data_IF_771695610878
#
_entry.id   IF_771695610878
#
_cell.length_a   1.000
_cell.length_b   1.000
_cell.length_c   1.000
_cell.angle_alpha   90.00
_cell.angle_beta   90.00
_cell.angle_gamma   90.00
#
_symmetry.space_group_name_H-M   'P 1'
#
loop_
_entity.id
_entity.type
_entity.pdbx_description
1 polymer ?
#
# COMPACT_ATOMS: atom_id res chain seq x y z
N UNK A 1 -0.50 12.25 -7.70
CA UNK A 1 0.85 12.39 -7.94
C UNK A 1 2.33 13.05 -7.10
N UNK A 2 1.86 14.12 -6.89
CA UNK A 2 3.11 14.55 -5.57
C UNK A 2 3.42 13.88 -4.22
N UNK A 3 2.56 12.96 -3.89
CA UNK A 3 3.01 11.71 -2.78
C UNK A 3 3.72 10.55 -3.29
N UNK A 4 3.60 10.62 -4.19
CA UNK A 4 3.97 9.68 -5.55
C UNK A 4 5.63 9.98 -5.98
N UNK A 5 6.00 10.95 -6.05
CA UNK A 5 6.74 11.21 -7.00
C UNK A 5 7.90 11.25 -5.68
N UNK A 6 7.37 12.86 -4.36
CA UNK A 6 8.15 12.43 -3.23
C UNK A 6 8.38 11.54 -2.41
N UNK A 7 8.01 10.20 -2.35
CA UNK A 7 7.31 9.23 -1.43
C UNK A 7 7.77 8.16 -1.95
N UNK A 8 7.33 7.73 -3.46
CA UNK A 8 6.72 6.46 -3.80
C UNK A 8 8.35 5.79 -4.36
N UNK A 9 9.44 5.99 -4.36
CA UNK A 9 10.73 5.26 -4.51
C UNK A 9 10.68 4.00 -3.69
N UNK A 10 10.58 4.23 -2.27
CA UNK A 10 11.05 2.94 -1.39
C UNK A 10 9.72 2.22 -1.71
N UNK A 11 8.19 1.91 -2.12
CA UNK A 11 7.33 1.27 -1.83
C UNK A 11 6.45 1.70 -3.30
N UNK A 12 6.80 2.38 -3.92
CA UNK A 12 5.18 2.33 -4.43
C UNK A 12 4.17 3.15 -4.50
N UNK A 13 4.31 3.87 -3.13
CA UNK A 13 3.27 4.35 -2.33
C UNK A 13 2.02 3.73 -2.45
N UNK A 14 2.22 2.30 -2.26
CA UNK A 14 0.89 1.94 -1.95
C UNK A 14 0.12 2.72 -1.45
N UNK A 15 -0.01 2.71 -0.04
CA UNK A 15 -0.62 3.49 0.60
C UNK A 15 -2.65 3.32 0.86
N UNK A 16 -3.16 2.49 -0.29
CA UNK A 16 -4.39 1.99 0.00
C UNK A 16 -4.37 0.34 0.20
N UNK A 17 -4.47 -0.52 0.98
CA UNK A 17 -4.90 -1.59 1.12
C UNK A 17 -5.47 -2.28 -0.23
N UNK A 18 -6.78 -1.53 -0.77
CA UNK A 18 -7.18 -2.44 -2.03
C UNK A 18 -6.55 -2.21 -2.96
N UNK A 19 -5.57 -0.70 -3.58
CA UNK A 19 -4.90 -0.79 -4.24
C UNK A 19 -4.12 -1.86 -4.57
N UNK A 20 -3.36 -2.23 -3.37
CA UNK A 20 -2.32 -3.27 -3.76
C UNK A 20 -3.07 -4.83 -3.29
N UNK A 21 -3.73 -5.26 -2.87
CA UNK A 21 -4.36 -6.81 -2.44
C UNK A 21 -4.87 -7.05 -3.46
N UNK A 22 -5.89 -5.99 -4.32
CA UNK A 22 -6.57 -6.63 -5.63
C UNK A 22 -5.68 -6.74 -6.62
N UNK A 23 -4.91 -5.69 -7.21
CA UNK A 23 -3.82 -6.52 -8.14
C UNK A 23 -3.18 -7.68 -7.92
N UNK A 24 -2.57 -7.65 -6.75
CA UNK A 24 -1.68 -8.81 -5.88
C UNK A 24 -2.42 -10.22 -6.11
N UNK A 25 -3.93 -10.31 -5.82
CA UNK A 25 -3.98 -11.23 -5.98
C UNK A 25 -4.93 -12.01 -7.69
N UNK A 26 -4.76 -10.67 -8.23
CA UNK A 26 -5.25 -11.17 -9.73
C UNK A 26 -3.90 -11.24 -10.59
N UNK A 27 -2.82 -10.90 -10.10
CA UNK A 27 -1.56 -11.53 -10.30
C UNK A 27 -0.91 -13.15 -10.01
N UNK A 28 -1.61 -13.58 -8.77
CA UNK A 28 -1.52 -14.61 -8.26
C UNK A 28 -2.30 -15.54 -8.97
N UNK A 29 -3.49 -15.19 -9.94
CA UNK A 29 -4.57 -16.57 -10.22
C UNK A 29 -4.35 -16.21 -11.61
N UNK A 30 -4.23 -14.89 -12.09
CA UNK A 30 -3.74 -15.25 -13.44
C UNK A 30 -2.71 -15.86 -14.22
N UNK A 31 -3.42 -16.53 -15.52
CA UNK A 31 -2.15 -17.30 -16.42
C UNK A 31 -1.47 -16.68 -16.90
N UNK A 32 -0.59 -15.49 -16.66
CA UNK A 32 0.43 -15.04 -16.86
C UNK A 32 2.13 -15.30 -17.23
N UNK A 33 1.88 -15.24 -18.74
CA UNK A 33 3.35 -16.23 -19.22
C UNK A 33 4.74 -15.39 -18.60
N UNK A 34 5.88 -16.11 -18.05
CA UNK A 34 6.45 -15.01 -16.99
C UNK A 34 6.37 -14.55 -15.95
N UNK A 35 5.79 -14.62 -14.99
CA UNK A 35 4.83 -14.28 -14.29
C UNK A 35 6.31 -14.42 -13.18
N UNK A 36 6.82 -13.24 -12.36
CA UNK A 36 7.51 -13.77 -11.04
C UNK A 36 6.99 -13.79 -9.72
N UNK A 37 7.63 -13.98 -8.54
CA UNK A 37 6.70 -14.02 -7.45
C UNK A 37 5.62 -12.89 -6.83
N UNK A 38 5.23 -13.62 -6.09
CA UNK A 38 3.81 -12.97 -5.77
C UNK A 38 3.72 -11.76 -4.71
N UNK A 39 5.36 -12.11 -3.74
CA UNK A 39 6.18 -11.28 -3.24
C UNK A 39 5.05 -11.32 -1.66
N UNK A 40 4.52 -12.80 -1.18
CA UNK A 40 3.60 -12.20 -0.39
C UNK A 40 3.93 -12.45 0.85
N UNK A 41 5.78 -12.66 1.36
CA UNK A 41 5.98 -12.07 2.62
C UNK A 41 6.17 -10.58 2.78
N UNK A 42 5.93 -9.93 1.75
CA UNK A 42 5.73 -7.95 2.02
C UNK A 42 4.07 -7.56 1.97
N UNK A 43 3.06 -8.77 1.59
CA UNK A 43 1.61 -8.32 0.94
C UNK A 43 1.01 -7.88 2.15
N UNK A 44 1.13 -8.05 3.38
CA UNK A 44 0.56 -7.57 5.04
C UNK A 44 0.79 -6.03 5.14
N UNK A 45 2.18 -5.75 4.38
CA UNK A 45 2.79 -4.15 4.61
C UNK A 45 2.01 -3.12 4.06
N UNK A 46 1.73 -3.44 2.69
CA UNK A 46 0.68 -2.20 2.13
C UNK A 46 -0.88 -2.30 2.60
N UNK A 47 -1.06 -2.79 3.72
CA UNK A 47 -2.02 -2.72 4.32
C UNK A 47 -2.49 -2.57 5.47
N UNK A 48 -1.75 -3.03 6.48
CA UNK A 48 -1.49 -2.92 8.12
C UNK A 48 -0.76 -1.19 8.07
N UNK A 49 -0.05 -0.47 7.47
CA UNK A 49 1.02 0.33 7.00
C UNK A 49 -0.24 1.48 6.90
N UNK A 50 -0.50 1.34 5.78
CA UNK A 50 -1.70 2.54 5.48
C UNK A 50 -2.86 2.72 6.57
N UNK A 51 -3.15 1.53 6.89
CA UNK A 51 -3.94 1.33 8.45
C UNK A 51 -3.73 2.28 9.56
N UNK A 52 -2.54 1.66 9.69
CA UNK A 52 -1.91 2.58 11.18
C UNK A 52 -1.59 3.90 10.83
N UNK A 53 -0.95 3.96 9.40
CA UNK A 53 -0.89 5.67 9.31
C UNK A 53 -1.64 6.35 9.13
N UNK A 54 -3.26 6.13 8.84
CA UNK A 54 -4.01 6.74 8.43
C UNK A 54 -4.61 7.18 10.00
N UNK A 55 -4.89 6.19 10.97
CA UNK A 55 -5.29 6.24 12.20
C UNK A 55 -4.56 7.59 12.95
N UNK A 56 -3.05 7.45 13.38
CA UNK A 56 -2.13 8.37 13.49
C UNK A 56 -2.10 9.83 13.14
N UNK A 57 -2.56 9.83 11.79
CA UNK A 57 -2.63 11.42 10.88
C UNK A 57 -3.80 11.77 11.35
N UNK A 58 -5.02 10.81 11.38
CA UNK A 58 -6.18 11.31 12.03
C UNK A 58 -6.39 11.64 13.80
N UNK A 59 -5.48 11.09 14.34
CA UNK A 59 -5.54 11.45 15.75
C UNK A 59 -4.50 12.48 15.58
N UNK A 60 -3.45 12.97 15.20
CA UNK A 60 -2.64 14.03 15.02
C UNK A 60 -3.36 15.17 14.33
N UNK A 61 -3.98 15.20 13.51
CA UNK A 61 -4.76 16.31 12.86
C UNK A 61 -6.16 16.35 14.39
N UNK A 62 -6.72 15.67 14.81
CA UNK A 62 -7.31 16.25 15.45
C UNK A 62 -6.89 16.86 17.17
N UNK A 63 -5.48 16.43 16.92
CA UNK A 63 -5.10 16.79 18.46
C UNK A 63 -4.40 18.73 18.22
N UNK A 64 -4.31 18.43 16.97
CA UNK A 64 -3.50 20.05 16.76
C UNK A 64 -4.37 21.05 16.12
N UNK A 65 -5.26 20.34 15.59
CA UNK A 65 -6.62 21.28 14.75
C UNK A 65 -7.78 21.49 15.44
N UNK A 66 -8.10 20.13 16.38
CA UNK A 66 -9.76 20.57 17.06
C UNK A 66 -9.26 20.93 18.29
#
# INVERSE_FOLDING_TARGET
>A
VALGMSLGGTTGYAINPARDLAPRLAHAVLPIKGKGSNDWTYSWVPVVGPIIGGFIAAALYCLIYC
#
